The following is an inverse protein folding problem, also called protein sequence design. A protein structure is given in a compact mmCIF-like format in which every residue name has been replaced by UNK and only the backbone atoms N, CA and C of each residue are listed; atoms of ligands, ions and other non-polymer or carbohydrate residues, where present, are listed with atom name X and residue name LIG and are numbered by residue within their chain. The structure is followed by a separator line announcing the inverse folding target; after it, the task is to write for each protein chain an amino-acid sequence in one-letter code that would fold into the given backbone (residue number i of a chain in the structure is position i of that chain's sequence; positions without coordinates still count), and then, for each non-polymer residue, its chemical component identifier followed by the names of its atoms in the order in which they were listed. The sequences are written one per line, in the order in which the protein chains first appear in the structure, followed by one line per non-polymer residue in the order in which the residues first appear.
data_IF_763350166438
#
_entry.id   IF_763350166438
#
_cell.length_a   1.000
_cell.length_b   1.000
_cell.length_c   1.000
_cell.angle_alpha   90.00
_cell.angle_beta   90.00
_cell.angle_gamma   90.00
#
_symmetry.space_group_name_H-M   'P 1'
#
loop_
_entity.id
_entity.type
_entity.pdbx_description
1 polymer ?
#
# COMPACT_ATOMS: atom_id res chain seq x y z
N UNK A 1 16.44 13.67 -23.29
CA UNK A 1 15.52 12.10 -22.80
C UNK A 1 14.36 12.72 -21.97
N UNK A 2 13.18 13.16 -22.40
CA UNK A 2 12.08 13.79 -21.83
C UNK A 2 11.46 12.62 -20.48
N UNK A 3 11.42 13.30 -19.64
CA UNK A 3 10.63 12.42 -18.60
C UNK A 3 9.26 12.91 -19.22
N UNK A 4 8.86 12.23 -19.59
CA UNK A 4 7.04 12.26 -19.89
C UNK A 4 6.48 12.33 -18.62
N UNK A 5 5.45 13.47 -17.69
CA UNK A 5 5.11 13.27 -16.38
C UNK A 5 3.63 12.40 -17.01
N UNK A 6 3.84 11.31 -17.51
CA UNK A 6 2.50 10.34 -17.14
C UNK A 6 3.01 9.27 -15.76
N UNK A 7 1.30 9.79 -15.03
CA UNK A 7 1.41 8.76 -13.67
C UNK A 7 2.04 7.48 -13.63
N UNK A 8 3.34 7.35 -12.72
CA UNK A 8 3.47 6.07 -13.16
C UNK A 8 2.88 4.60 -12.98
N UNK A 9 2.07 4.98 -11.86
CA UNK A 9 0.89 4.21 -11.37
C UNK A 9 0.02 3.16 -13.31
N UNK A 10 0.06 4.26 -14.11
CA UNK A 10 -0.42 3.99 -15.53
C UNK A 10 0.56 3.40 -16.39
N UNK A 11 1.35 3.10 -15.86
CA UNK A 11 2.77 1.89 -16.55
C UNK A 11 2.71 0.70 -15.98
N UNK A 12 1.16 0.25 -14.75
CA UNK A 12 1.17 -1.30 -14.33
C UNK A 12 -0.36 -1.12 -15.12
N UNK A 13 -0.24 -2.48 -15.26
CA UNK A 13 -1.70 -3.29 -16.07
C UNK A 13 -2.73 -3.24 -15.12
N UNK A 14 -2.26 -3.80 -13.85
CA UNK A 14 -3.03 -3.98 -12.79
C UNK A 14 -2.11 -3.60 -11.25
N UNK A 15 -2.11 -2.30 -11.02
CA UNK A 15 -1.76 -1.63 -9.34
C UNK A 15 -2.21 -2.40 -8.05
N UNK A 16 -3.60 -2.64 -8.40
CA UNK A 16 -3.90 -3.53 -6.78
C UNK A 16 -3.54 -4.53 -7.15
N UNK A 17 -2.87 -5.52 -8.04
CA UNK A 17 -2.28 -6.70 -7.57
C UNK A 17 -1.04 -6.77 -7.51
N UNK A 18 0.03 -5.54 -7.70
CA UNK A 18 1.48 -5.13 -7.43
C UNK A 18 1.21 -5.16 -5.67
N UNK A 19 0.48 -3.93 -5.65
CA UNK A 19 0.02 -3.50 -3.74
C UNK A 19 -0.11 -4.71 -2.87
N UNK A 20 -1.51 -5.70 -3.67
CA UNK A 20 -1.94 -6.60 -3.11
C UNK A 20 -0.66 -7.72 -2.67
N UNK A 21 0.48 -8.09 -4.01
CA UNK A 21 1.59 -9.08 -3.47
C UNK A 21 2.30 -8.51 -2.45
N UNK A 22 2.93 -7.17 -2.34
CA UNK A 22 3.60 -6.47 -1.37
C UNK A 22 2.88 -6.21 0.05
N UNK A 23 1.49 -6.21 0.06
CA UNK A 23 0.61 -6.39 1.02
C UNK A 23 0.78 -7.59 2.08
N UNK A 24 0.62 -8.79 0.88
CA UNK A 24 1.08 -10.43 1.20
C UNK A 24 2.23 -10.90 1.82
N UNK A 25 2.86 -10.06 1.36
CA UNK A 25 4.30 -10.06 2.50
C UNK A 25 4.51 -9.52 3.44
N UNK A 26 4.34 -8.26 3.97
CA UNK A 26 3.74 -7.61 5.11
C UNK A 26 3.00 -8.23 5.86
N UNK A 27 1.86 -8.83 5.98
CA UNK A 27 0.92 -9.80 6.68
C UNK A 27 1.91 -10.83 6.80
N UNK A 28 2.31 -11.72 5.92
CA UNK A 28 3.34 -13.34 6.63
C UNK A 28 4.21 -13.06 7.03
N UNK A 29 5.17 -12.27 6.37
CA UNK A 29 6.44 -12.05 6.71
C UNK A 29 7.61 -10.80 7.36
N UNK A 30 6.68 -9.82 7.70
CA UNK A 30 7.26 -8.40 7.88
C UNK A 30 6.66 -8.47 9.24
N UNK A 31 5.22 -8.06 9.65
CA UNK A 31 4.26 -7.71 10.34
C UNK A 31 3.19 -8.74 10.57
N UNK A 32 3.61 -10.10 11.33
CA UNK A 32 2.62 -10.80 11.41
C UNK A 32 1.61 -10.78 12.45
N UNK A 33 1.95 -9.38 13.27
CA UNK A 33 0.83 -9.15 13.94
C UNK A 33 -0.36 -8.25 13.52
N UNK A 34 -0.25 -7.97 12.10
CA UNK A 34 -1.33 -7.24 11.52
C UNK A 34 -2.22 -8.43 10.79
N UNK A 35 -1.85 -9.50 11.13
CA UNK A 35 -2.95 -10.09 10.47
C UNK A 35 -4.55 -10.37 11.43
N UNK A 36 -4.35 -10.21 12.48
CA UNK A 36 -5.44 -10.42 13.31
C UNK A 36 -6.32 -9.24 12.89
N UNK A 37 -5.55 -7.69 12.58
CA UNK A 37 -6.13 -6.31 12.64
C UNK A 37 -6.99 -6.65 10.98
N UNK A 38 -6.02 -7.28 10.36
CA UNK A 38 -7.07 -7.50 8.79
C UNK A 38 -8.10 -8.77 8.69
N UNK A 39 -8.05 -9.09 9.83
CA UNK A 39 -8.98 -10.71 9.61
C UNK A 39 -8.21 -12.03 9.19
N UNK A 40 -7.01 -11.86 9.16
CA UNK A 40 -6.40 -12.93 7.94
C UNK A 40 -5.68 -14.27 8.57
N UNK A 41 -5.83 -13.89 10.04
CA UNK A 41 -4.66 -14.80 11.21
C UNK A 41 -5.08 -16.00 10.69
N UNK A 42 -6.33 -16.41 10.21
CA UNK A 42 -6.45 -17.71 9.82
C UNK A 42 -6.67 -18.12 8.93
N UNK A 43 -6.38 -17.59 7.51
CA UNK A 43 -6.63 -17.16 6.29
C UNK A 43 -5.67 -17.82 5.22
N UNK A 44 -6.15 -19.03 4.32
CA UNK A 44 -5.20 -19.28 3.53
C UNK A 44 -4.29 -18.67 2.80
N UNK A 45 -3.13 -18.17 2.59
CA UNK A 45 -2.14 -17.00 1.63
C UNK A 45 -3.09 -17.08 0.44
N UNK A 46 -3.71 -17.66 -0.30
CA UNK A 46 -3.97 -17.47 -1.67
C UNK A 46 -5.75 -17.30 -1.56
N UNK A 47 -6.55 -17.11 -0.24
CA UNK A 47 -7.52 -16.08 -0.44
C UNK A 47 -7.54 -15.40 0.87
N UNK A 48 -6.48 -14.43 1.04
CA UNK A 48 -6.44 -13.25 1.65
C UNK A 48 -7.05 -12.42 1.19
N UNK A 49 -6.78 -12.11 0.33
CA UNK A 49 -6.96 -10.89 -0.51
C UNK A 49 -8.67 -10.26 -1.05
N UNK A 50 -9.46 -11.75 -0.85
CA UNK A 50 -11.01 -11.59 -1.07
C UNK A 50 -11.53 -11.43 0.25
N UNK A 51 -10.53 -11.45 1.60
CA UNK A 51 -10.98 -11.45 2.68
C UNK A 51 -11.59 -9.40 2.86
N UNK A 52 -12.76 -9.15 3.07
CA UNK A 52 -13.02 -7.85 3.45
C UNK A 52 -12.55 -6.54 3.66
N UNK A 53 -11.88 -7.04 4.95
CA UNK A 53 -10.94 -5.96 5.86
C UNK A 53 -9.56 -5.94 4.76
N UNK A 54 -8.55 -7.09 4.87
CA UNK A 54 -7.53 -7.09 4.24
C UNK A 54 -7.81 -6.66 2.59
N UNK A 55 -8.25 -7.39 2.06
CA UNK A 55 -8.73 -6.63 0.27
C UNK A 55 -9.05 -5.56 -0.09
N UNK A 56 -9.77 -5.14 0.63
CA UNK A 56 -10.65 -3.72 0.96
C UNK A 56 -8.93 -2.57 1.89
N UNK A 57 -8.40 -3.28 2.21
CA UNK A 57 -7.01 -2.19 2.31
C UNK A 57 -6.25 -1.72 1.05
N UNK A 58 -6.14 -2.99 0.74
CA UNK A 58 -5.37 -3.28 -0.49
C UNK A 58 -6.01 -2.33 -1.50
N UNK A 59 -7.52 -2.41 -2.01
CA UNK A 59 -7.71 -1.79 -2.95
C UNK A 59 -7.67 -0.20 -2.26
N UNK A 60 -7.92 -0.10 -1.20
CA UNK A 60 -7.78 1.48 -0.51
C UNK A 60 -6.54 2.28 -0.65
N UNK A 61 -5.38 1.48 -0.69
CA UNK A 61 -3.96 1.81 -1.05
C UNK A 61 -3.61 2.01 -1.97
N UNK A 62 -4.04 1.10 -3.28
CA UNK A 62 -4.06 1.61 -4.65
C UNK A 62 -4.69 2.68 -5.13
N UNK A 63 -5.97 3.10 -4.10
CA UNK A 63 -6.96 4.24 -4.68
C UNK A 63 -5.94 5.46 -3.87
N UNK A 64 -5.42 5.24 -3.19
CA UNK A 64 -4.45 6.31 -2.29
C UNK A 64 -3.40 6.33 -3.29
N UNK A 65 -2.94 5.61 -3.75
CA UNK A 65 -1.59 5.68 -4.62
C UNK A 65 -1.85 6.42 -5.82
N UNK A 66 -2.98 6.49 -6.70
CA UNK A 66 -3.66 6.37 -7.59
C UNK A 66 -4.10 8.27 -7.34
N UNK A 67 -4.68 8.68 -6.51
CA UNK A 67 -5.04 10.46 -6.18
C UNK A 67 -3.72 11.21 -5.88
N UNK A 68 -2.70 10.35 -5.23
CA UNK A 68 -1.61 11.03 -4.67
C UNK A 68 -0.83 11.23 -6.00
N UNK A 69 -0.62 10.29 -6.58
CA UNK A 69 0.31 10.64 -8.11
C UNK A 69 -0.40 11.47 -9.04
N UNK A 70 -1.96 11.66 -8.91
CA UNK A 70 -1.93 12.26 -10.20
C UNK A 70 -2.79 13.73 -9.68
N UNK A 71 -2.49 13.99 -8.25
CA UNK A 71 -2.31 15.38 -7.86
C UNK A 71 -1.12 16.11 -7.57
N UNK A 72 0.30 15.05 -7.44
CA UNK A 72 1.54 15.56 -7.57
C UNK A 72 1.88 15.79 -8.65
N UNK A 73 1.59 14.64 -9.99
CA UNK A 73 2.36 14.75 -11.32
C UNK A 73 1.67 15.01 -12.16
N UNK A 74 0.28 15.14 -12.09
CA UNK A 74 -0.69 16.01 -13.35
C UNK A 74 -0.93 17.17 -12.84
N UNK A 75 -2.27 16.52 -11.87
CA UNK A 75 -2.63 18.60 -11.38
C UNK A 75 -2.33 19.48 -10.96
N UNK A 76 -0.53 19.25 -10.10
CA UNK A 76 0.34 19.91 -9.01
C UNK A 76 -0.56 20.62 -7.94
N UNK A 77 -1.38 19.58 -7.37
CA UNK A 77 -2.49 20.22 -6.15
C UNK A 77 -1.32 19.89 -5.50
N UNK A 78 -0.23 20.25 -4.86
CA UNK A 78 0.87 19.82 -3.62
C UNK A 78 -0.21 20.17 -2.34
N UNK A 79 -1.45 21.34 -2.29
CA UNK A 79 -1.88 21.16 -1.05
C UNK A 79 -2.76 20.06 -0.63
N UNK A 80 -3.76 19.54 -2.43
CA UNK A 80 -4.88 18.46 -2.54
C UNK A 80 -3.98 17.32 -1.51
N UNK A 81 -2.51 17.04 -2.12
CA UNK A 81 -2.17 15.62 -1.69
C UNK A 81 -1.71 15.62 -0.08
N UNK A 82 -0.86 17.05 0.65
CA UNK A 82 -0.76 17.10 1.57
C UNK A 82 -1.76 16.88 2.78
N UNK A 83 -2.79 17.57 2.22
CA UNK A 83 -4.36 17.18 2.89
C UNK A 83 -5.20 15.35 3.21
N UNK A 84 -5.02 15.06 1.71
CA UNK A 84 -5.26 13.25 1.57
C UNK A 84 -4.57 12.60 2.41
N UNK A 85 -2.93 12.99 2.37
CA UNK A 85 -2.13 12.30 3.47
C UNK A 85 -2.27 12.42 4.97
N UNK A 86 -2.36 13.55 5.66
CA UNK A 86 -2.94 13.80 6.68
C UNK A 86 -3.94 13.51 7.22
N UNK A 87 -5.40 13.59 6.33
CA UNK A 87 -6.78 13.17 6.70
C UNK A 87 -6.54 11.61 6.99
N UNK A 88 -5.78 10.70 6.06
CA UNK A 88 -5.59 9.54 5.63
C UNK A 88 -4.98 9.34 7.35
N UNK A 89 -3.78 9.70 7.51
CA UNK A 89 -2.76 9.54 8.94
C UNK A 89 -3.93 9.58 10.30
N UNK A 90 -4.65 10.96 9.84
CA UNK A 90 -5.87 10.70 11.37
C UNK A 90 -6.93 10.09 10.84
N UNK A 91 -7.38 9.42 10.26
CA UNK A 91 -8.41 8.33 10.63
C UNK A 91 -7.90 6.99 10.70
N UNK A 92 -6.16 6.47 10.56
CA UNK A 92 -5.74 5.54 11.39
C UNK A 92 -5.55 5.50 12.67
N UNK A 93 -5.55 7.00 13.18
CA UNK A 93 -5.94 6.75 14.89
C UNK A 93 -6.96 6.45 15.26
N UNK A 94 -8.41 6.30 14.52
CA UNK A 94 -9.41 5.12 15.50
C UNK A 94 -9.24 4.27 14.74
N UNK A 95 -8.21 3.49 14.54
CA UNK A 95 -7.66 1.87 14.43
C UNK A 95 -7.52 1.73 15.61
N UNK A 96 -8.24 1.04 16.82
CA UNK A 96 -7.64 0.32 18.15
C UNK A 96 -6.65 -0.18 18.23
N UNK A 97 -6.00 -0.93 17.38
CA UNK A 97 -4.84 -1.58 17.29
C UNK A 97 -3.31 -0.47 17.64
N UNK A 98 -3.70 0.44 16.14
CA UNK A 98 -2.80 1.48 16.28
C UNK A 98 -2.94 2.29 17.44
N UNK A 99 -3.97 2.65 17.89
CA UNK A 99 -4.49 3.49 18.75
C UNK A 99 -3.28 2.86 20.20
N UNK A 100 -3.55 2.00 20.54
CA UNK A 100 -2.46 1.02 21.69
C UNK A 100 -1.27 0.69 21.15
N UNK A 101 -0.55 0.55 20.03
CA UNK A 101 0.43 -0.35 19.28
C UNK A 101 1.23 1.00 18.58
N UNK A 102 0.93 2.26 18.49
CA UNK A 102 1.60 2.75 17.41
C UNK A 102 2.34 3.47 18.08
N UNK A 103 3.81 3.74 18.37
CA UNK A 103 4.90 4.21 18.80
C UNK A 103 6.08 4.79 18.12
N UNK A 104 6.59 5.54 18.28
CA UNK A 104 7.35 6.45 17.87
C UNK A 104 8.61 5.52 17.76
N UNK A 105 9.21 5.45 19.22
CA UNK A 105 10.05 4.83 19.73
C UNK A 105 10.42 3.47 19.52
N UNK A 106 9.54 3.02 19.45
CA UNK A 106 9.33 1.56 20.10
C UNK A 106 9.00 0.78 18.25
N UNK A 107 7.44 0.92 18.03
CA UNK A 107 6.84 0.03 16.86
C UNK A 107 6.41 0.86 15.78
N UNK A 108 6.87 1.71 14.76
CA UNK A 108 6.35 2.41 13.81
C UNK A 108 5.54 1.80 12.67
N UNK A 109 4.13 1.45 12.53
CA UNK A 109 3.94 0.49 11.75
C UNK A 109 3.78 1.57 10.62
N UNK A 110 3.37 2.60 10.35
CA UNK A 110 3.66 3.55 9.10
C UNK A 110 4.77 3.06 8.55
N UNK A 111 5.91 3.72 9.16
CA UNK A 111 7.61 2.89 9.04
C UNK A 111 7.52 1.91 8.44
N UNK A 112 7.57 0.64 9.21
CA UNK A 112 7.56 -0.62 9.15
C UNK A 112 7.11 -0.81 7.78
N UNK A 113 5.35 -0.65 7.52
CA UNK A 113 4.82 -0.93 6.46
C UNK A 113 5.96 0.12 4.59
N UNK A 114 5.84 1.48 5.43
CA UNK A 114 6.16 2.19 4.21
C UNK A 114 7.43 1.60 3.40
N UNK A 115 8.09 1.58 4.38
CA UNK A 115 9.69 1.08 4.06
C UNK A 115 9.81 -0.23 3.71
N UNK A 116 9.50 -1.26 3.78
CA UNK A 116 9.20 -2.08 2.90
C UNK A 116 8.14 -2.16 1.59
N UNK A 117 7.43 -1.14 2.07
CA UNK A 117 6.64 -0.79 0.70
C UNK A 117 7.54 -0.10 0.03
N UNK A 118 7.82 0.73 0.28
CA UNK A 118 8.79 1.38 -1.19
C UNK A 118 10.03 0.58 -1.53
N UNK A 119 10.48 -0.77 -0.76
CA UNK A 119 11.58 -1.31 -1.42
C UNK A 119 11.03 -2.47 -2.16
N UNK A 120 9.87 -2.57 -2.01
CA UNK A 120 9.60 -3.52 -3.06
C UNK A 120 8.89 -2.78 -3.92
N UNK A 121 8.33 -1.81 -4.29
CA UNK A 121 7.69 -1.10 -5.22
C UNK A 121 8.70 -0.43 -6.00
N UNK A 122 9.77 0.02 -5.52
CA UNK A 122 10.56 0.71 -6.27
C UNK A 122 10.73 -0.39 -8.18
N UNK A 123 11.30 -1.41 -7.36
CA UNK A 123 11.49 -2.74 -8.23
C UNK A 123 10.59 -2.58 -9.18
N UNK A 124 9.04 -2.56 -8.97
CA UNK A 124 8.07 -2.58 -10.02
C UNK A 124 8.02 -1.47 -10.76
N UNK A 125 7.79 -0.40 -10.12
CA UNK A 125 8.25 1.00 -11.27
C UNK A 125 8.89 1.18 -12.12
N UNK A 126 10.34 0.66 -11.81
CA UNK A 126 11.85 0.36 -12.14
C UNK A 126 11.47 -0.88 -13.64
N UNK A 127 10.66 -1.41 -13.46
CA UNK A 127 10.75 -2.92 -14.36
C UNK A 127 11.76 -3.83 -13.57
N UNK A 128 12.79 -3.62 -12.97
CA UNK A 128 13.29 -4.93 -11.93
C UNK A 128 12.53 -6.01 -11.53
N UNK A 129 11.12 -5.55 -11.19
CA UNK A 129 10.35 -6.54 -10.84
C UNK A 129 9.08 -6.46 -11.77
N UNK A 130 8.95 -7.53 -12.32
CA UNK A 130 8.07 -8.31 -13.22
C UNK A 130 6.73 -8.48 -12.50
N UNK A 131 5.10 -7.70 -12.81
CA UNK A 131 4.30 -8.49 -12.13
C UNK A 131 3.60 -9.81 -13.60
N UNK A 132 4.53 -11.08 -13.32
CA UNK A 132 4.39 -11.77 -14.33
C UNK A 132 2.64 -12.57 -13.95
N UNK A 133 1.65 -12.09 -14.84
CA UNK A 133 0.54 -13.13 -15.06
C UNK A 133 0.85 -14.67 -15.32
N UNK A 134 0.64 -15.55 -14.43
CA UNK A 134 0.63 -16.74 -14.28
C UNK A 134 -1.21 -16.80 -15.62
N UNK A 135 -0.52 -16.58 -16.72
CA UNK A 135 -1.53 -17.02 -17.56
C UNK A 135 -1.22 -18.35 -17.69
N UNK A 136 -1.73 -19.74 -16.86
CA UNK A 136 -1.93 -20.81 -16.53
C UNK A 136 -2.88 -21.04 -17.02
#
# INVERSE_FOLDING_TARGET
MQINNNNILQRFHDPKEVVGKIFMDIVNDIAPELRKLFGVDRAPKATMLKMPKFGGHVSRMADFLEQMTSMLGFTENIVGAWQLARKTGRLHVKVGFLEENQNQLEKNYFTIVTDYFIGQFIGYVTGEKVCILLYL
#
